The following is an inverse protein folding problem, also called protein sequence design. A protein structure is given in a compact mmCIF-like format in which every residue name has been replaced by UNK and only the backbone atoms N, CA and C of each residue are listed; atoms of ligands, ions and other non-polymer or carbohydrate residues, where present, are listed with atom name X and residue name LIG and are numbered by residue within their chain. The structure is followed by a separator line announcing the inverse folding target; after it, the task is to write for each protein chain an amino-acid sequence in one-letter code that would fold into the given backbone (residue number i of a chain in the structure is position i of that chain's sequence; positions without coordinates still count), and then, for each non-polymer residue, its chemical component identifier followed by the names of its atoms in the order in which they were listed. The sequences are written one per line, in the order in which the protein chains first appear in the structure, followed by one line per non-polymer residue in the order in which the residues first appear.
data_IF_556037172942
#
_entry.id   IF_556037172942
#
_cell.length_a   1.000
_cell.length_b   1.000
_cell.length_c   1.000
_cell.angle_alpha   90.00
_cell.angle_beta   90.00
_cell.angle_gamma   90.00
#
_symmetry.space_group_name_H-M   'P 1'
#
loop_
_entity.id
_entity.type
_entity.pdbx_description
1 polymer ?
#
# COMPACT_ATOMS: atom_id res chain seq x y z
N UNK A 1 24.63 8.23 42.01
CA UNK A 1 24.84 8.16 40.54
C UNK A 1 23.66 7.87 39.68
N UNK A 2 23.12 8.83 39.68
CA UNK A 2 23.33 9.77 38.14
C UNK A 2 22.29 9.29 37.30
N UNK A 3 20.61 9.14 37.45
CA UNK A 3 20.50 9.72 36.15
C UNK A 3 20.18 10.93 35.40
N UNK A 4 20.50 10.73 34.20
CA UNK A 4 20.51 12.03 33.27
C UNK A 4 21.84 11.73 32.75
N UNK A 5 21.91 10.93 31.05
CA UNK A 5 22.66 11.88 30.57
C UNK A 5 22.48 10.94 29.10
N UNK A 6 20.83 10.90 28.19
CA UNK A 6 21.42 10.51 27.06
C UNK A 6 21.24 11.51 26.35
N UNK A 7 23.10 11.76 25.52
CA UNK A 7 23.78 12.62 25.25
C UNK A 7 22.34 12.77 23.38
N UNK A 8 22.29 13.33 23.15
CA UNK A 8 21.72 13.97 22.08
C UNK A 8 22.35 13.17 20.53
N UNK A 9 21.84 12.22 20.52
CA UNK A 9 22.49 11.23 19.24
C UNK A 9 22.21 11.54 18.07
N UNK A 10 22.48 12.96 17.61
CA UNK A 10 21.88 13.23 16.29
C UNK A 10 22.99 12.26 15.07
N UNK A 11 22.30 11.64 14.73
CA UNK A 11 22.75 11.02 13.47
C UNK A 11 23.34 11.79 12.45
N UNK A 12 23.86 12.04 12.16
CA UNK A 12 24.64 12.68 11.38
C UNK A 12 24.49 11.60 10.05
N UNK A 13 23.40 11.99 9.13
CA UNK A 13 23.32 10.95 8.21
C UNK A 13 24.50 11.80 7.38
N UNK A 14 25.54 11.39 6.67
CA UNK A 14 26.36 11.30 5.98
C UNK A 14 26.32 11.38 4.50
N UNK A 15 25.00 11.93 3.73
CA UNK A 15 24.72 11.62 3.10
C UNK A 15 23.16 12.55 2.72
N UNK A 16 23.32 14.20 1.89
CA UNK A 16 22.36 14.76 2.23
C UNK A 16 20.56 13.94 2.24
N UNK A 17 19.64 14.72 2.26
CA UNK A 17 18.50 14.44 2.53
C UNK A 17 17.67 14.01 1.31
N UNK A 18 18.39 14.68 0.61
CA UNK A 18 17.81 15.00 -0.99
C UNK A 18 18.33 13.58 -2.07
N UNK A 19 19.17 12.49 -1.42
CA UNK A 19 19.38 11.96 -1.76
C UNK A 19 19.20 10.22 -1.25
N UNK A 20 17.80 10.47 -0.31
CA UNK A 20 17.61 8.90 0.16
C UNK A 20 16.43 8.09 -0.44
N UNK A 21 16.48 7.56 -1.72
CA UNK A 21 15.92 6.82 -2.47
C UNK A 21 14.66 7.65 -3.15
N UNK A 22 15.00 7.99 -4.21
CA UNK A 22 13.86 8.26 -5.41
C UNK A 22 13.42 6.68 -6.12
N UNK A 23 12.62 6.19 -5.86
CA UNK A 23 11.81 4.63 -6.12
C UNK A 23 12.39 5.16 -7.71
N UNK A 24 12.54 3.43 -8.18
CA UNK A 24 12.62 3.47 -10.14
C UNK A 24 11.46 4.07 -10.59
N UNK A 25 11.30 4.31 -11.80
CA UNK A 25 10.24 4.98 -13.09
C UNK A 25 9.15 3.80 -13.04
N UNK A 26 9.28 2.80 -12.86
CA UNK A 26 8.57 1.59 -12.67
C UNK A 26 7.61 1.53 -11.74
N UNK A 27 7.99 1.87 -10.30
CA UNK A 27 7.78 1.82 -9.01
C UNK A 27 6.71 2.97 -8.51
N UNK A 28 7.29 3.60 -9.38
CA UNK A 28 6.50 5.55 -9.36
C UNK A 28 5.19 5.10 -10.30
N UNK A 29 5.62 4.53 -11.70
CA UNK A 29 4.53 4.34 -12.80
C UNK A 29 3.28 3.75 -11.88
N UNK A 30 3.81 2.42 -11.26
CA UNK A 30 3.00 1.69 -10.66
C UNK A 30 2.20 2.05 -9.71
N UNK A 31 2.86 2.68 -8.63
CA UNK A 31 2.25 3.80 -7.96
C UNK A 31 0.86 4.66 -7.75
N UNK A 32 1.41 5.69 -9.28
CA UNK A 32 0.00 6.12 -9.88
C UNK A 32 -0.59 5.62 -10.54
N UNK A 33 -0.75 4.37 -11.22
CA UNK A 33 -1.58 3.40 -11.49
C UNK A 33 -2.82 2.86 -11.00
N UNK A 34 -1.91 2.59 -9.06
CA UNK A 34 -2.68 2.47 -7.91
C UNK A 34 -3.51 3.37 -7.56
N UNK A 35 -3.04 4.57 -7.45
CA UNK A 35 -3.56 6.18 -7.04
C UNK A 35 -4.90 6.16 -8.03
N UNK A 36 -4.41 6.27 -9.25
CA UNK A 36 -5.64 6.65 -10.19
C UNK A 36 -7.16 5.40 -9.94
N UNK A 37 -6.24 3.90 -9.77
CA UNK A 37 -7.50 3.20 -9.59
C UNK A 37 -8.23 3.32 -8.52
N UNK A 38 -7.86 3.94 -7.11
CA UNK A 38 -8.74 4.07 -5.98
C UNK A 38 -9.38 5.63 -6.85
N UNK A 39 -8.61 6.74 -6.69
CA UNK A 39 -9.82 7.70 -7.61
C UNK A 39 -11.10 6.97 -8.36
N UNK A 40 -11.04 6.20 -9.58
CA UNK A 40 -11.59 5.64 -10.12
C UNK A 40 -12.92 4.90 -9.99
N UNK A 41 -12.73 4.19 -8.49
CA UNK A 41 -13.20 3.74 -7.20
C UNK A 41 -13.84 4.02 -5.90
N UNK A 42 -13.72 5.74 -6.05
CA UNK A 42 -14.03 6.23 -4.55
C UNK A 42 -15.32 6.15 -4.52
N UNK A 43 -16.43 6.23 -5.50
CA UNK A 43 -18.19 6.03 -4.92
C UNK A 43 -18.19 4.35 -4.39
N UNK A 44 -17.70 3.58 -5.19
CA UNK A 44 -17.48 2.35 -4.50
C UNK A 44 -17.12 1.55 -3.54
N UNK A 45 -15.63 2.58 -3.04
CA UNK A 45 -15.10 2.43 -1.37
C UNK A 45 -15.87 3.28 -0.39
N UNK A 46 -16.73 4.44 -0.89
CA UNK A 46 -17.89 5.17 0.29
C UNK A 46 -18.83 4.27 0.29
N UNK A 47 -19.55 3.34 -0.58
CA UNK A 47 -20.52 2.62 -0.40
C UNK A 47 -19.96 1.30 0.57
N UNK A 48 -19.01 0.89 -0.06
CA UNK A 48 -18.68 -0.09 0.95
C UNK A 48 -18.10 0.28 2.29
N UNK A 49 -17.74 1.19 2.84
CA UNK A 49 -17.40 1.99 4.06
C UNK A 49 -18.56 2.20 4.85
N UNK A 50 -19.88 2.65 3.76
CA UNK A 50 -21.15 3.28 4.92
C UNK A 50 -22.02 1.87 4.76
N UNK A 51 -22.05 0.92 4.43
CA UNK A 51 -22.55 -0.29 4.22
C UNK A 51 -22.50 -0.98 5.59
N UNK A 52 -22.21 -0.99 6.55
CA UNK A 52 -21.52 -1.21 7.62
C UNK A 52 -21.98 -2.74 7.79
N UNK A 53 -21.74 -3.85 7.10
CA UNK A 53 -21.87 -5.12 6.85
C UNK A 53 -20.57 -5.70 7.12
N UNK A 54 -20.50 -6.22 8.08
CA UNK A 54 -19.09 -7.02 8.95
C UNK A 54 -18.28 -8.47 8.08
N UNK A 55 -18.36 -8.35 6.55
CA UNK A 55 -18.46 -9.64 5.60
C UNK A 55 -17.90 -9.27 4.35
N UNK A 56 -17.85 -8.10 3.75
CA UNK A 56 -17.31 -7.97 2.55
C UNK A 56 -15.53 -7.81 2.58
N UNK A 57 -14.73 -8.25 2.31
CA UNK A 57 -13.48 -7.60 2.04
C UNK A 57 -13.53 -6.90 0.98
N UNK A 58 -12.60 -5.36 1.24
CA UNK A 58 -12.54 -4.01 0.35
C UNK A 58 -11.88 -4.43 -0.55
N UNK A 59 -10.90 -5.04 -0.80
CA UNK A 59 -9.88 -5.76 -1.78
C UNK A 59 -11.06 -6.75 -2.92
N UNK A 60 -11.25 -7.84 -2.32
CA UNK A 60 -12.62 -8.49 -2.74
C UNK A 60 -13.40 -7.74 -3.44
N UNK A 61 -14.50 -6.75 -3.13
CA UNK A 61 -15.14 -5.21 -3.68
C UNK A 61 -14.46 -4.63 -4.96
N UNK A 62 -13.28 -4.18 -4.39
CA UNK A 62 -12.20 -3.26 -5.65
C UNK A 62 -11.71 -4.06 -6.61
N UNK A 63 -11.26 -5.29 -6.18
CA UNK A 63 -10.13 -6.19 -7.03
C UNK A 63 -11.27 -7.29 -7.92
N UNK A 64 -11.60 -7.95 -7.60
CA UNK A 64 -12.77 -9.15 -7.93
C UNK A 64 -13.82 -8.71 -8.65
N UNK A 65 -14.32 -8.07 -7.90
CA UNK A 65 -15.85 -7.54 -8.83
C UNK A 65 -15.59 -6.14 -9.48
N UNK A 66 -14.61 -5.33 -9.60
CA UNK A 66 -14.40 -4.20 -10.30
C UNK A 66 -13.68 -3.94 -11.46
N UNK A 67 -12.40 -4.24 -10.53
CA UNK A 67 -11.25 -3.57 -11.58
C UNK A 67 -11.17 -4.96 -12.61
N UNK A 68 -11.19 -5.96 -12.11
CA UNK A 68 -10.83 -7.28 -12.75
C UNK A 68 -12.05 -7.51 -13.68
N UNK A 69 -12.04 -6.75 -14.79
CA UNK A 69 -13.61 -7.20 -15.97
C UNK A 69 -13.26 -8.16 -16.80
N UNK A 70 -13.53 -9.76 -16.67
CA UNK A 70 -13.24 -10.92 -17.58
C UNK A 70 -11.83 -11.36 -17.32
N UNK A 71 -11.08 -10.89 -15.91
CA UNK A 71 -9.91 -11.31 -15.91
C UNK A 71 -9.76 -12.84 -15.16
N UNK A 72 -8.58 -13.59 -15.06
CA UNK A 72 -8.47 -14.74 -14.66
C UNK A 72 -8.07 -14.34 -12.87
N UNK A 73 -9.36 -14.60 -12.05
CA UNK A 73 -9.48 -14.46 -10.94
C UNK A 73 -8.43 -15.47 -10.04
N UNK A 74 -7.73 -16.71 -10.74
CA UNK A 74 -7.22 -17.26 -10.03
C UNK A 74 -5.91 -16.54 -9.35
N UNK A 75 -5.36 -16.15 -9.64
CA UNK A 75 -3.86 -14.89 -9.20
C UNK A 75 -4.68 -14.51 -7.88
N UNK A 76 -5.78 -14.23 -7.13
CA UNK A 76 -6.63 -13.58 -6.08
C UNK A 76 -6.52 -14.66 -5.47
N UNK A 77 -6.99 -16.03 -5.57
CA UNK A 77 -7.10 -17.17 -4.81
C UNK A 77 -5.66 -18.01 -4.41
N UNK A 78 -4.47 -17.31 -4.87
CA UNK A 78 -3.11 -18.28 -4.03
C UNK A 78 -2.97 -17.30 -2.96
N UNK A 79 -2.94 -17.85 -1.82
CA UNK A 79 -2.31 -16.92 -0.65
C UNK A 79 -0.80 -17.10 -1.00
N UNK A 80 -0.32 -15.45 -0.51
CA UNK A 80 1.09 -14.67 -0.87
C UNK A 80 1.81 -15.54 -0.36
N UNK A 81 2.58 -16.81 -0.39
CA UNK A 81 3.86 -17.55 -0.15
C UNK A 81 4.65 -16.56 -0.36
N UNK A 82 4.71 -15.55 0.81
CA UNK A 82 6.37 -15.19 1.32
C UNK A 82 7.58 -16.50 1.55
N UNK A 83 8.00 -16.89 0.18
CA UNK A 83 8.92 -17.83 0.61
C UNK A 83 10.33 -16.97 0.90
N UNK A 84 10.38 -16.75 2.02
CA UNK A 84 12.18 -16.17 2.59
C UNK A 84 13.14 -16.91 1.93
N UNK A 85 13.86 -15.51 1.11
CA UNK A 85 15.43 -16.20 0.89
C UNK A 85 16.04 -15.09 1.69
#
# INVERSE_FOLDING_TARGET
MLYQNIENFQVELGMPFEMWDQPSAEIVALRQSCESLLEEYEEIIEEWFFEKTDSEDLFKKLCVQNAIKNGDINCFEKPYHSTEL
#
